data_IF_812987670688
#
_entry.id   IF_812987670688
#
_cell.length_a   1.000
_cell.length_b   1.000
_cell.length_c   1.000
_cell.angle_alpha   90.00
_cell.angle_beta   90.00
_cell.angle_gamma   90.00
#
_symmetry.space_group_name_H-M   'P 1'
#
loop_
_entity.id
_entity.type
_entity.pdbx_description
1 polymer ?
#
# COMPACT_ATOMS: atom_id res chain seq x y z
N UNK A 1 3.73 -15.61 11.65
CA UNK A 1 3.29 -14.58 10.02
C UNK A 1 3.43 -13.26 10.35
N UNK A 2 3.83 -12.08 10.12
CA UNK A 2 3.11 -11.13 9.76
C UNK A 2 2.03 -10.65 8.59
N UNK A 3 1.34 -10.12 9.47
CA UNK A 3 0.05 -9.13 8.53
C UNK A 3 -0.35 -8.14 9.36
N UNK A 4 -0.15 -6.85 8.41
CA UNK A 4 -0.69 -5.41 9.03
C UNK A 4 -2.32 -5.33 8.57
N UNK A 5 -3.13 -4.83 9.35
CA UNK A 5 -4.09 -4.54 9.13
C UNK A 5 -4.31 -3.46 8.13
N UNK A 6 -5.67 -3.16 7.78
CA UNK A 6 -5.94 -1.72 7.67
C UNK A 6 -5.63 -0.68 8.30
N UNK A 7 -5.56 0.40 8.37
CA UNK A 7 -5.38 1.63 9.14
C UNK A 7 -4.66 3.11 8.31
N UNK A 8 -5.31 4.19 8.61
CA UNK A 8 -5.08 5.15 7.87
C UNK A 8 -4.28 5.39 8.20
N UNK A 9 -3.72 5.48 9.43
CA UNK A 9 -2.37 5.84 9.75
C UNK A 9 -1.11 5.19 9.41
N UNK A 10 -1.50 3.89 9.10
CA UNK A 10 -0.83 3.32 8.21
C UNK A 10 -0.02 3.67 6.70
N UNK A 11 -1.33 3.57 6.00
CA UNK A 11 -1.11 4.01 4.78
C UNK A 11 -0.39 5.63 4.80
N UNK A 12 -0.66 6.73 5.39
CA UNK A 12 -0.22 7.87 5.19
C UNK A 12 1.06 8.29 5.85
N UNK A 13 2.00 6.68 6.59
CA UNK A 13 3.45 6.30 6.72
C UNK A 13 3.68 6.02 5.50
N UNK A 14 3.18 5.42 4.72
CA UNK A 14 3.91 5.00 3.33
C UNK A 14 3.62 5.42 1.75
N UNK A 15 4.91 5.78 1.25
CA UNK A 15 4.66 6.46 0.11
C UNK A 15 4.19 6.40 -0.90
N UNK A 16 3.76 4.96 -1.28
CA UNK A 16 3.03 3.75 -1.69
C UNK A 16 2.57 4.55 -3.45
N UNK A 17 1.92 5.22 -3.65
CA UNK A 17 1.43 6.12 -4.56
C UNK A 17 2.58 6.52 -5.64
N UNK A 18 4.13 6.64 -5.05
CA UNK A 18 4.83 6.80 -5.84
C UNK A 18 5.52 5.90 -6.78
N UNK A 19 5.31 4.47 -6.20
CA UNK A 19 5.81 3.28 -7.00
C UNK A 19 5.90 3.06 -8.24
N UNK A 20 6.94 2.40 -8.90
CA UNK A 20 6.94 2.56 -9.83
C UNK A 20 6.12 1.24 -10.53
N UNK A 21 5.74 0.50 -9.60
CA UNK A 21 4.78 -0.77 -9.25
C UNK A 21 3.15 -0.52 -10.10
N UNK A 22 3.12 0.96 -9.33
CA UNK A 22 1.61 1.20 -9.59
C UNK A 22 1.44 2.63 -10.82
N UNK A 23 2.71 2.85 -11.37
CA UNK A 23 3.05 4.31 -12.14
C UNK A 23 2.07 3.75 -13.43
N UNK A 24 1.69 3.27 -13.70
CA UNK A 24 0.88 2.38 -15.33
C UNK A 24 -0.33 2.13 -14.94
N UNK A 25 -0.74 1.65 -13.92
CA UNK A 25 -1.84 0.52 -13.40
C UNK A 25 -3.38 1.79 -13.64
N UNK A 26 -4.04 1.70 -14.40
CA UNK A 26 -5.57 2.81 -14.44
C UNK A 26 -5.88 2.47 -13.18
N UNK A 27 -6.18 1.18 -12.68
CA UNK A 27 -6.76 1.12 -11.87
C UNK A 27 -6.37 2.41 -10.24
N UNK A 28 -5.32 2.04 -10.26
CA UNK A 28 -4.62 3.18 -9.16
C UNK A 28 -4.62 4.53 -9.66
N UNK A 29 -4.55 4.72 -10.91
CA UNK A 29 -4.72 6.44 -11.30
C UNK A 29 -6.36 7.35 -11.00
N UNK A 30 -7.28 5.65 -11.27
CA UNK A 30 -8.94 6.09 -11.32
C UNK A 30 -9.24 6.05 -9.87
N UNK A 31 -8.09 5.44 -8.91
CA UNK A 31 -8.82 5.56 -7.62
C UNK A 31 -7.59 6.85 -6.75
N UNK A 32 -7.10 7.21 -7.37
CA UNK A 32 -6.10 8.18 -6.56
C UNK A 32 -7.16 9.80 -7.26
N UNK A 33 -7.83 9.52 -8.39
CA UNK A 33 -8.91 10.75 -8.95
C UNK A 33 -9.92 10.66 -8.06
N UNK A 34 -10.61 9.36 -7.29
CA UNK A 34 -11.79 8.98 -6.25
C UNK A 34 -11.35 9.96 -5.48
N UNK A 35 -9.85 9.49 -4.65
CA UNK A 35 -9.46 10.18 -3.38
C UNK A 35 -9.72 11.48 -3.35
N UNK A 36 -9.06 11.94 -4.57
CA UNK A 36 -8.85 13.12 -4.64
C UNK A 36 -10.62 14.08 -4.75
N UNK A 37 -11.26 13.81 -5.17
CA UNK A 37 -12.48 14.17 -5.41
C UNK A 37 -13.14 14.08 -3.74
N UNK A 38 -12.91 12.74 -3.17
CA UNK A 38 -13.72 13.13 -1.95
C UNK A 38 -12.72 13.78 -0.84
N UNK A 39 -11.55 13.88 -0.65
CA UNK A 39 -10.69 15.06 0.14
C UNK A 39 -11.16 16.51 -0.02
N UNK A 40 -11.33 16.75 -2.04
CA UNK A 40 -12.05 18.46 -2.38
C UNK A 40 -13.39 18.46 -1.48
N UNK A 41 -13.92 17.34 -1.29
CA UNK A 41 -15.28 17.92 -0.58
C UNK A 41 -15.72 18.32 0.72
N UNK A 42 -15.12 18.13 1.17
CA UNK A 42 -14.23 18.31 2.55
C UNK A 42 -15.37 17.40 3.77
N UNK A 43 -15.27 16.07 2.77
CA UNK A 43 -16.05 14.76 3.43
C UNK A 43 -14.91 14.23 4.17
N UNK A 44 -14.73 15.11 5.49
CA UNK A 44 -13.25 14.78 6.96
C UNK A 44 -13.55 13.58 7.01
N UNK A 45 -13.19 12.41 6.07
CA UNK A 45 -13.22 10.96 6.40
C UNK A 45 -12.62 10.34 5.34
N UNK A 46 -11.25 10.52 4.93
CA UNK A 46 -10.61 9.19 4.41
C UNK A 46 -11.01 8.10 5.44
N UNK A 47 -11.51 8.31 6.40
CA UNK A 47 -12.11 6.89 7.61
C UNK A 47 -13.33 6.53 6.99
N UNK A 48 -13.50 7.42 5.65
CA UNK A 48 -15.09 6.48 5.59
C UNK A 48 -15.06 5.82 4.09
N UNK A 49 -13.93 5.61 3.77
CA UNK A 49 -13.13 4.88 2.50
C UNK A 49 -12.22 3.61 2.99
N UNK A 50 -13.66 2.20 3.11
CA UNK A 50 -12.81 0.74 2.84
C UNK A 50 -11.31 0.61 2.00
N UNK A 51 -10.92 -0.37 2.32
CA UNK A 51 -9.75 -0.36 1.92
C UNK A 51 -9.58 -1.30 0.13
N UNK A 52 -10.96 -1.37 -0.25
CA UNK A 52 -11.39 -1.13 -1.65
C UNK A 52 -11.16 -0.36 -2.55
N UNK A 53 -10.99 1.04 -1.70
CA UNK A 53 -10.96 2.40 -2.54
C UNK A 53 -9.62 2.99 -2.41
N UNK A 54 -8.67 2.56 -1.54
CA UNK A 54 -7.57 3.54 -1.41
C UNK A 54 -6.67 2.93 -2.23
N UNK A 55 -5.56 3.71 -3.16
CA UNK A 55 -4.70 2.87 -3.96
C UNK A 55 -3.22 2.99 -3.10
N UNK A 56 -2.75 2.01 -3.62
CA UNK A 56 -1.25 2.21 -2.78
C UNK A 56 -1.68 1.49 -1.26
N UNK A 57 -2.29 0.53 -1.12
CA UNK A 57 -2.21 -0.34 -0.21
C UNK A 57 -1.36 -1.40 0.27
N UNK A 58 -0.65 -1.57 -1.12
CA UNK A 58 0.75 -2.64 -0.99
C UNK A 58 1.80 -2.52 -0.38
N UNK A 59 2.03 -1.44 -0.13
CA UNK A 59 3.32 -1.78 0.97
C UNK A 59 2.93 -1.31 2.51
N UNK A 60 1.68 -1.18 2.85
CA UNK A 60 0.86 -1.17 4.12
C UNK A 60 0.83 -2.40 4.47
N UNK A 61 -0.11 -2.70 3.95
CA UNK A 61 -0.96 -4.06 4.06
C UNK A 61 -0.48 -5.21 3.66
N UNK A 62 0.34 -5.12 2.28
CA UNK A 62 1.03 -6.73 1.64
C UNK A 62 0.63 -6.73 0.76
N UNK A 63 -1.02 -5.77 0.15
CA UNK A 63 -1.94 -6.41 -0.59
C UNK A 63 -2.51 -5.54 -1.47
N UNK A 64 -2.31 -5.59 -2.88
CA UNK A 64 -3.03 -4.77 -3.74
C UNK A 64 -4.06 -4.83 -3.80
N UNK A 65 -4.84 -3.96 -4.29
CA UNK A 65 -5.76 -3.51 -4.23
C UNK A 65 -6.43 -3.67 -5.79
N UNK A 66 -5.28 -3.22 -6.47
CA UNK A 66 -5.47 -2.51 -8.08
C UNK A 66 -4.27 -4.08 -8.56
N UNK A 67 -5.24 -5.11 -9.66
CA UNK A 67 -4.50 -6.04 -9.86
C UNK A 67 -4.10 -5.85 -11.40
N UNK A 68 -3.66 -4.88 -12.07
CA UNK A 68 -3.08 -3.96 -13.33
C UNK A 68 -1.96 -3.41 -12.85
N UNK A 69 -1.02 -3.98 -11.43
CA UNK A 69 0.33 -3.37 -11.12
C UNK A 69 1.14 -4.05 -11.62
N UNK A 70 2.36 -3.21 -11.99
CA UNK A 70 3.70 -4.12 -12.89
C UNK A 70 4.37 -4.92 -11.47
N UNK A 71 4.22 -6.13 -11.20
CA UNK A 71 4.96 -6.40 -9.95
C UNK A 71 6.36 -6.70 -10.22
N UNK A 72 6.90 -6.88 -11.77
CA UNK A 72 8.14 -7.06 -12.38
C UNK A 72 8.94 -5.36 -11.68
N UNK A 73 8.20 -4.15 -11.63
CA UNK A 73 9.41 -3.63 -11.82
C UNK A 73 10.24 -3.61 -9.95
N UNK A 74 10.75 -2.60 -9.50
CA UNK A 74 11.13 -2.93 -7.86
C UNK A 74 10.66 -2.13 -7.33
N UNK A 75 9.54 -2.79 -6.04
CA UNK A 75 9.02 -2.49 -4.82
C UNK A 75 10.01 -1.56 -4.01
N UNK A 76 10.07 -0.58 -3.39
CA UNK A 76 10.66 0.62 -2.48
C UNK A 76 9.67 0.64 -1.45
N UNK A 77 9.16 -0.60 -0.77
CA UNK A 77 8.38 -0.71 0.20
C UNK A 77 9.24 -0.70 1.58
N UNK A 78 10.10 -1.01 1.42
CA UNK A 78 11.23 -0.75 2.17
C UNK A 78 11.49 0.48 3.34
N UNK A 79 11.41 1.88 1.68
CA UNK A 79 11.43 2.95 2.04
C UNK A 79 9.80 3.56 3.53
N UNK A 80 9.19 2.40 3.32
CA UNK A 80 7.85 2.91 4.42
C UNK A 80 8.45 2.52 5.54
N UNK A 81 8.29 3.55 6.71
CA UNK A 81 8.61 3.80 8.38
C UNK A 81 7.99 2.03 9.10
N UNK A 82 6.91 1.71 8.13
CA UNK A 82 5.81 0.74 8.59
C UNK A 82 6.90 -0.71 8.75
N UNK A 83 7.82 -0.99 7.57
CA UNK A 83 8.54 -2.04 7.75
C UNK A 83 10.18 -2.18 8.85
N UNK A 84 10.22 -0.68 9.52
CA UNK A 84 11.01 -0.72 10.74
C UNK A 84 10.10 -1.08 11.69
N UNK A 85 8.93 -0.63 11.95
CA UNK A 85 7.93 -0.72 13.07
C UNK A 85 7.72 -2.23 12.99
N UNK A 86 7.15 -2.97 12.11
CA UNK A 86 6.84 -4.18 12.35
C UNK A 86 8.28 -5.44 11.93
N UNK A 87 9.29 -5.27 12.23
CA UNK A 87 10.44 -5.85 11.49
C UNK A 87 10.30 -6.94 10.55
N UNK A 88 9.83 -6.10 9.56
CA UNK A 88 9.41 -6.66 7.98
C UNK A 88 10.64 -6.90 7.23
N UNK A 89 11.95 -6.15 7.62
CA UNK A 89 13.71 -5.83 7.09
C UNK A 89 13.70 -7.40 7.60
N UNK A 90 13.52 -8.03 8.18
CA UNK A 90 14.12 -9.12 9.53
C UNK A 90 13.52 -10.67 8.47
N UNK A 91 12.19 -10.41 7.77
CA UNK A 91 11.74 -11.18 7.31
C UNK A 91 11.58 -11.96 5.93
N UNK A 92 11.64 -13.30 5.70
CA UNK A 92 11.63 -14.17 4.70
C UNK A 92 10.72 -14.42 4.11
N UNK A 93 10.83 -14.26 2.76
CA UNK A 93 11.72 -13.34 1.75
C UNK A 93 11.14 -11.31 2.07
N UNK A 94 11.93 -10.87 2.20
CA UNK A 94 11.59 -9.62 2.85
C UNK A 94 11.10 -8.88 1.70
N UNK A 95 11.45 -8.99 0.71
CA UNK A 95 10.68 -8.21 -1.14
C UNK A 95 9.29 -8.35 -1.30
N UNK A 96 8.99 -9.68 -0.39
CA UNK A 96 7.85 -10.56 -0.92
C UNK A 96 6.29 -10.31 -0.65
N UNK A 97 6.79 -9.54 1.07
CA UNK A 97 5.69 -8.91 1.53
C UNK A 97 4.66 -8.19 1.00
N UNK A 98 5.40 -6.82 -0.12
CA UNK A 98 4.31 -5.94 -0.77
C UNK A 98 3.93 -7.15 -1.97
N UNK A 99 3.92 -8.04 -2.38
CA UNK A 99 3.70 -8.87 -3.33
C UNK A 99 2.40 -9.88 -2.69
N UNK A 100 2.81 -10.74 -1.85
CA UNK A 100 2.14 -11.43 -1.09
C UNK A 100 1.39 -11.66 -0.07
N UNK A 101 1.72 -10.33 0.20
CA UNK A 101 0.79 -9.72 1.53
C UNK A 101 1.26 -10.51 3.09
N UNK A 102 1.99 -11.51 2.63
CA UNK A 102 2.28 -12.44 4.01
C UNK A 102 3.99 -12.53 4.00
N UNK A 103 4.58 -12.45 5.35
CA UNK A 103 5.79 -12.81 5.65
C UNK A 103 6.20 -13.56 6.65
N UNK A 104 7.31 -15.05 6.70
CA UNK A 104 7.67 -15.08 8.40
C UNK A 104 8.54 -14.50 8.61
N UNK A 105 8.36 -14.21 9.82
CA UNK A 105 9.64 -13.41 10.55
C UNK A 105 10.54 -14.97 11.21
N UNK A 106 11.55 -14.18 11.13
CA UNK A 106 13.20 -15.23 11.43
C UNK A 106 13.11 -15.47 12.54
#
# INVERSE_FOLDING_TARGET
>A
MVEIDFSMDNIKKCLCTHCHVQLQSQCVRDKEKILLEITMQDLDSPMMMGPDRVPGLYCSTGKAVCKDIDTSQVCRCEECPIWREYDLLDCEPMAYFCRDGKTLKR
#
